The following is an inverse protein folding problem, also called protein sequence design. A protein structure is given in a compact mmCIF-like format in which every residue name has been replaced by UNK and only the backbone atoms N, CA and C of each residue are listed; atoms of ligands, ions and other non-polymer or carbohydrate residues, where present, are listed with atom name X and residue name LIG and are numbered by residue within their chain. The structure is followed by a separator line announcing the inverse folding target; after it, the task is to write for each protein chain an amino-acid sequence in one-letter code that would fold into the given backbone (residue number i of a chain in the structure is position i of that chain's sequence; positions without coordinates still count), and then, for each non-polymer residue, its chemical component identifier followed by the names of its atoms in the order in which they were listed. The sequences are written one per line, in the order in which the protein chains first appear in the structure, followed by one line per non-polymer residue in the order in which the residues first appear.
data_IF_553093312025
#
_entry.id   IF_553093312025
#
_cell.length_a   1.000
_cell.length_b   1.000
_cell.length_c   1.000
_cell.angle_alpha   90.00
_cell.angle_beta   90.00
_cell.angle_gamma   90.00
#
_symmetry.space_group_name_H-M   'P 1'
#
loop_
_entity.id
_entity.type
_entity.pdbx_description
1 polymer ?
#
# COMPACT_ATOMS: atom_id res chain seq x y z
N UNK A 1 -7.15 -42.69 9.13
CA UNK A 1 -6.90 -41.29 9.04
C UNK A 1 -6.55 -40.79 7.75
N UNK A 2 -7.59 -40.73 6.49
CA UNK A 2 -6.40 -39.89 5.23
C UNK A 2 -6.78 -38.55 5.56
N UNK A 3 -5.40 -38.28 5.31
CA UNK A 3 -5.04 -36.94 5.38
C UNK A 3 -5.30 -36.33 3.94
N UNK A 4 -5.89 -35.13 4.55
CA UNK A 4 -6.55 -34.39 3.19
C UNK A 4 -6.23 -32.87 3.26
N UNK A 5 -6.02 -33.14 1.84
CA UNK A 5 -4.81 -32.09 1.45
C UNK A 5 -5.67 -30.81 0.39
N UNK A 6 -5.38 -29.23 0.54
CA UNK A 6 -6.03 -28.23 -0.15
C UNK A 6 -4.97 -28.13 -1.46
N UNK A 7 -5.57 -27.70 -2.69
CA UNK A 7 -4.63 -26.43 -3.45
C UNK A 7 -4.60 -25.42 -3.18
N UNK A 8 -3.47 -24.59 -3.31
CA UNK A 8 -3.18 -23.25 -2.76
C UNK A 8 -2.18 -22.29 -3.78
N UNK A 9 -2.69 -20.84 -4.15
CA UNK A 9 -2.21 -20.50 -5.42
C UNK A 9 -1.46 -19.70 -4.80
N UNK A 10 0.17 -19.87 -5.36
CA UNK A 10 1.27 -18.85 -5.30
C UNK A 10 1.51 -17.97 -5.93
N UNK A 11 1.53 -16.49 -5.22
CA UNK A 11 1.78 -15.39 -5.77
C UNK A 11 3.06 -14.95 -6.77
N UNK A 12 4.36 -15.43 -6.07
CA UNK A 12 5.58 -15.72 -7.20
C UNK A 12 5.80 -16.56 -8.35
N UNK A 13 4.90 -17.73 -8.31
CA UNK A 13 5.27 -19.06 -9.34
C UNK A 13 3.52 -19.34 -9.74
N UNK A 14 2.89 -18.69 -10.30
CA UNK A 14 1.82 -19.15 -11.10
C UNK A 14 1.28 -20.42 -11.67
N UNK A 15 2.37 -20.54 -12.17
CA UNK A 15 2.60 -21.99 -13.24
C UNK A 15 2.63 -23.74 -12.35
N UNK A 16 2.66 -23.64 -11.05
CA UNK A 16 2.83 -24.78 -10.25
C UNK A 16 1.58 -24.51 -9.32
N UNK A 17 1.23 -25.83 -8.85
CA UNK A 17 0.19 -25.96 -8.26
C UNK A 17 1.24 -26.64 -7.00
N UNK A 18 1.18 -26.01 -5.68
CA UNK A 18 1.00 -26.30 -4.47
C UNK A 18 0.26 -26.67 -3.51
N UNK A 19 0.36 -27.67 -2.85
CA UNK A 19 -0.83 -28.58 -2.07
C UNK A 19 -0.03 -28.16 -0.62
N UNK A 20 -1.08 -27.84 0.53
CA UNK A 20 -1.05 -27.99 1.69
C UNK A 20 -2.23 -29.11 2.57
N UNK A 21 -1.49 -29.59 3.47
CA UNK A 21 -2.39 -30.39 4.26
C UNK A 21 -3.91 -29.39 5.08
N UNK A 22 -4.71 -29.61 5.02
CA UNK A 22 -6.06 -28.90 5.09
C UNK A 22 -6.21 -28.87 6.57
N UNK A 23 -5.13 -29.01 7.61
CA UNK A 23 -5.21 -28.34 8.58
C UNK A 23 -4.36 -27.15 9.16
N UNK A 24 -3.35 -26.79 8.50
CA UNK A 24 -2.29 -25.92 7.96
C UNK A 24 -2.72 -24.58 7.32
N UNK A 25 -2.54 -23.61 7.86
CA UNK A 25 -2.87 -22.33 7.42
C UNK A 25 -1.43 -22.09 6.28
N UNK A 26 -1.86 -21.47 5.08
CA UNK A 26 -0.38 -21.08 4.00
C UNK A 26 -0.11 -19.69 4.93
N UNK A 27 1.30 -19.71 4.24
CA UNK A 27 1.96 -18.41 5.02
C UNK A 27 1.35 -17.48 4.14
N UNK A 28 1.31 -15.91 4.48
CA UNK A 28 0.83 -14.61 3.85
C UNK A 28 2.51 -14.83 2.98
N UNK A 29 3.50 -15.14 3.30
CA UNK A 29 4.72 -14.91 2.05
C UNK A 29 4.61 -15.94 0.62
N UNK A 30 3.37 -17.13 0.87
CA UNK A 30 3.12 -17.88 0.08
C UNK A 30 1.73 -16.99 -1.05
N UNK A 31 0.84 -16.92 -0.16
CA UNK A 31 -0.42 -16.77 -0.93
C UNK A 31 -0.81 -15.39 -1.09
N UNK A 32 0.14 -13.67 -0.31
CA UNK A 32 0.52 -12.50 -0.79
C UNK A 32 -0.60 -11.88 0.40
N UNK A 33 -0.93 -12.28 1.21
CA UNK A 33 -1.80 -11.60 2.69
C UNK A 33 -2.81 -11.09 1.76
N UNK A 34 -3.63 -10.31 2.56
CA UNK A 34 -5.15 -10.01 2.73
C UNK A 34 -5.59 -8.78 1.10
N UNK A 35 -4.19 -8.42 0.66
CA UNK A 35 -3.96 -7.84 -0.82
C UNK A 35 -3.96 -8.16 -1.88
N UNK A 36 -4.22 -9.72 -1.25
CA UNK A 36 -4.38 -10.62 -2.57
C UNK A 36 -5.39 -11.72 -2.87
N UNK A 37 -6.27 -11.96 -3.67
CA UNK A 37 -7.20 -13.00 -4.07
C UNK A 37 -7.30 -13.96 -4.91
N UNK A 38 -7.39 -14.91 -4.51
CA UNK A 38 -6.73 -16.25 -5.56
C UNK A 38 -5.43 -16.16 -6.34
N UNK A 39 -4.04 -15.32 -5.61
CA UNK A 39 -2.77 -15.19 -6.09
C UNK A 39 -2.83 -14.33 -6.91
N UNK A 40 -3.93 -13.31 -6.82
CA UNK A 40 -3.86 -12.23 -7.87
C UNK A 40 -3.62 -11.02 -7.06
N UNK A 41 -3.03 -9.99 -7.12
CA UNK A 41 -2.97 -8.50 -6.62
C UNK A 41 -4.17 -7.97 -6.90
N UNK A 42 -4.99 -7.65 -5.70
CA UNK A 42 -6.45 -6.48 -5.83
C UNK A 42 -5.86 -5.59 -5.65
N UNK A 43 -5.55 -4.83 -6.85
CA UNK A 43 -4.90 -3.82 -7.36
C UNK A 43 -5.96 -2.34 -7.02
N UNK A 44 -7.56 -2.71 -7.27
CA UNK A 44 -8.71 -1.66 -6.90
C UNK A 44 -8.70 -1.64 -5.76
N UNK A 45 -8.36 -2.22 -4.85
CA UNK A 45 -8.68 -2.35 -3.64
C UNK A 45 -7.90 -1.14 -2.90
N UNK A 46 -6.85 -1.78 -3.09
CA UNK A 46 -5.31 -0.80 -2.84
C UNK A 46 -5.44 0.18 -3.00
N UNK A 47 -6.05 0.74 -4.34
CA UNK A 47 -6.01 1.82 -5.13
C UNK A 47 -7.44 2.83 -4.41
N UNK A 48 -8.37 1.95 -4.03
CA UNK A 48 -9.48 2.71 -2.83
C UNK A 48 -9.10 2.50 -1.80
N UNK A 49 -7.84 2.34 -1.11
CA UNK A 49 -7.85 2.39 0.26
C UNK A 49 -6.90 3.79 0.15
N UNK A 50 -5.53 3.81 -0.72
CA UNK A 50 -4.89 4.84 -1.22
C UNK A 50 -5.59 5.94 -1.18
N UNK A 51 -6.62 6.28 -2.24
CA UNK A 51 -7.92 7.68 -2.47
C UNK A 51 -8.12 7.94 -0.76
N UNK A 52 -8.95 7.48 -0.16
CA UNK A 52 -9.42 7.71 0.84
C UNK A 52 -7.98 7.73 1.92
N UNK A 53 -7.70 7.66 2.12
CA UNK A 53 -6.38 7.80 3.06
C UNK A 53 -6.01 9.24 2.47
N UNK A 54 -5.55 9.16 1.42
CA UNK A 54 -5.37 11.22 0.82
C UNK A 54 -6.64 12.07 0.63
N UNK A 55 -7.50 11.77 0.56
CA UNK A 55 -8.66 12.36 0.79
C UNK A 55 -9.30 12.50 2.22
N UNK A 56 -8.93 11.62 3.29
CA UNK A 56 -9.32 11.99 4.75
C UNK A 56 -7.62 12.83 5.12
N UNK A 57 -6.55 12.28 4.52
CA UNK A 57 -5.85 13.59 5.07
C UNK A 57 -5.60 15.04 4.45
N UNK A 58 -6.29 15.42 3.40
CA UNK A 58 -6.82 16.27 2.69
C UNK A 58 -7.84 16.95 3.36
N UNK A 59 -9.13 16.58 4.16
CA UNK A 59 -9.48 17.37 4.96
C UNK A 59 -9.19 17.63 5.90
N UNK A 60 -8.21 16.39 6.77
CA UNK A 60 -8.03 17.33 8.18
C UNK A 60 -6.59 17.55 8.09
N UNK A 61 -5.89 18.20 7.29
CA UNK A 61 -4.56 18.64 7.09
C UNK A 61 -3.33 17.76 7.66
N UNK A 62 -3.72 17.65 9.06
CA UNK A 62 -2.71 16.68 9.76
C UNK A 62 -3.68 15.84 11.05
N UNK A 63 -2.95 14.40 10.90
CA UNK A 63 -3.66 13.52 11.43
C UNK A 63 -2.63 12.27 11.55
N UNK A 64 -2.67 11.38 13.49
CA UNK A 64 -2.05 10.45 13.71
C UNK A 64 -2.12 9.32 12.83
N UNK A 65 -0.86 8.28 12.82
CA UNK A 65 -1.18 6.96 12.07
C UNK A 65 -2.34 6.26 12.94
N UNK A 66 -2.87 6.39 14.03
CA UNK A 66 -3.66 5.60 14.57
C UNK A 66 -5.11 5.59 13.89
N UNK A 67 -5.06 7.32 13.97
CA UNK A 67 -6.52 8.00 13.17
C UNK A 67 -6.74 7.47 12.04
N UNK A 68 -5.44 7.50 11.30
CA UNK A 68 -6.49 7.23 9.49
C UNK A 68 -6.58 5.59 9.86
N UNK A 69 -5.68 4.72 10.70
CA UNK A 69 -6.30 3.57 10.54
C UNK A 69 -7.84 3.46 10.87
N UNK A 70 -7.89 4.41 12.12
CA UNK A 70 -9.29 3.86 12.45
C UNK A 70 -10.38 3.87 11.66
N UNK A 71 -10.16 5.63 10.73
CA UNK A 71 -10.78 5.61 9.55
C UNK A 71 -11.14 4.73 8.42
N UNK A 72 -10.36 4.21 8.32
CA UNK A 72 -10.26 3.36 7.18
C UNK A 72 -10.52 1.92 7.76
N UNK A 73 -10.28 1.83 8.76
CA UNK A 73 -11.14 0.46 9.20
C UNK A 73 -12.90 0.56 9.57
N UNK A 74 -13.22 2.13 9.98
CA UNK A 74 -14.60 2.29 10.06
C UNK A 74 -15.06 2.45 8.45
N UNK A 75 -14.89 2.44 7.21
CA UNK A 75 -14.92 2.89 6.49
C UNK A 75 -15.36 1.65 5.68
N UNK A 76 -14.55 0.19 5.90
CA UNK A 76 -14.83 -0.92 5.59
C UNK A 76 -15.69 -1.61 6.03
N UNK A 77 -16.51 -1.35 7.27
CA UNK A 77 -17.95 -1.28 7.35
C UNK A 77 -18.69 -3.06 7.25
N UNK A 78 -17.69 -3.92 7.01
CA UNK A 78 -17.67 -5.21 6.45
C UNK A 78 -16.62 -6.17 6.46
N UNK A 79 -16.52 -7.14 7.66
CA UNK A 79 -15.57 -7.54 7.73
C UNK A 79 -13.69 -7.13 7.80
N UNK A 80 -13.21 -7.73 9.10
CA UNK A 80 -12.05 -7.29 9.25
C UNK A 80 -10.56 -7.53 8.48
N UNK A 81 -11.00 -7.39 6.77
CA UNK A 81 -10.32 -7.89 5.70
C UNK A 81 -8.55 -7.27 5.94
N UNK A 82 -8.42 -6.04 6.29
CA UNK A 82 -7.45 -5.61 6.20
C UNK A 82 -6.84 -5.74 8.31
N UNK A 83 -5.32 -6.01 8.56
CA UNK A 83 -4.69 -5.49 9.19
C UNK A 83 -4.46 -4.49 9.26
N UNK A 84 -3.85 -4.06 10.92
CA UNK A 84 -3.93 -2.39 11.01
C UNK A 84 -2.49 -2.31 10.14
N UNK A 85 -1.37 -3.29 10.44
CA UNK A 85 0.18 -3.01 9.69
C UNK A 85 0.26 -3.71 8.08
N UNK A 86 -0.94 -3.89 7.02
CA UNK A 86 -1.43 -3.64 6.43
C UNK A 86 -1.61 -2.06 5.41
N UNK A 87 -2.65 -1.72 6.39
CA UNK A 87 -2.84 -0.64 6.30
C UNK A 87 -1.56 0.77 6.32
N UNK A 88 -0.77 0.31 7.41
CA UNK A 88 0.16 0.96 7.68
C UNK A 88 1.49 0.77 6.65
N UNK A 89 1.41 -0.20 5.47
CA UNK A 89 2.29 -0.66 4.82
C UNK A 89 1.50 0.27 3.05
N UNK A 90 0.51 0.71 3.56
CA UNK A 90 -0.28 1.65 2.24
C UNK A 90 0.34 2.36 2.70
N UNK A 91 0.65 3.44 3.96
CA UNK A 91 0.57 4.38 3.93
C UNK A 91 1.85 4.55 3.94
N UNK A 92 3.17 3.98 4.34
CA UNK A 92 4.37 4.29 3.93
C UNK A 92 4.95 3.73 2.36
N UNK A 93 3.94 3.06 1.43
CA UNK A 93 3.96 3.51 0.11
C UNK A 93 4.05 4.69 -0.43
N UNK A 94 2.58 5.45 0.28
CA UNK A 94 2.93 6.66 0.09
C UNK A 94 3.35 8.17 0.43
N UNK A 95 4.12 7.67 1.80
CA UNK A 95 5.16 8.31 1.83
C UNK A 95 6.60 8.03 1.01
N UNK A 96 6.87 7.10 0.35
CA UNK A 96 7.89 6.93 -0.46
C UNK A 96 7.61 7.28 -1.71
N UNK A 97 6.26 7.42 -2.22
CA UNK A 97 5.33 7.89 -3.46
C UNK A 97 6.09 9.51 -2.96
N UNK A 98 6.27 10.47 -1.78
CA UNK A 98 6.33 11.83 -1.60
C UNK A 98 5.00 12.54 -1.74
N UNK A 99 3.77 11.57 -1.49
CA UNK A 99 2.54 12.28 -1.36
C UNK A 99 2.63 12.41 0.38
N UNK A 100 2.87 11.81 0.69
CA UNK A 100 2.48 12.04 2.43
C UNK A 100 3.87 12.19 3.38
N UNK A 101 3.83 13.48 4.08
CA UNK A 101 5.57 13.00 5.11
C UNK A 101 4.65 12.74 6.43
N UNK A 102 5.56 11.52 7.21
CA UNK A 102 5.46 11.45 7.99
C UNK A 102 6.35 11.75 9.25
N UNK A 103 6.07 12.18 10.32
CA UNK A 103 6.98 12.89 11.31
C UNK A 103 6.65 11.54 12.69
N UNK A 104 7.73 11.85 12.97
CA UNK A 104 7.94 11.87 15.04
C UNK A 104 7.70 12.68 15.52
N UNK A 105 6.78 12.75 16.69
CA UNK A 105 6.45 13.57 17.47
C UNK A 105 7.59 13.45 18.79
N UNK A 106 7.81 14.32 19.70
CA UNK A 106 8.25 13.87 20.76
C UNK A 106 7.69 13.03 21.87
N UNK A 107 6.38 12.56 21.73
CA UNK A 107 5.72 11.21 22.28
C UNK A 107 5.51 9.73 21.62
N UNK A 108 6.47 10.06 20.74
CA UNK A 108 6.37 8.29 19.67
C UNK A 108 5.58 8.34 18.71
N UNK A 109 4.61 9.91 18.42
CA UNK A 109 3.48 9.50 18.03
C UNK A 109 3.33 10.04 16.51
N UNK A 110 3.27 8.89 15.74
CA UNK A 110 3.56 9.34 13.95
C UNK A 110 2.58 10.14 13.57
N UNK A 111 3.11 11.47 13.15
CA UNK A 111 2.61 12.27 12.78
C UNK A 111 1.95 12.45 11.07
N UNK A 112 0.84 12.12 10.40
CA UNK A 112 0.93 12.51 9.01
C UNK A 112 0.49 13.69 8.27
N UNK A 113 1.22 14.05 7.77
CA UNK A 113 1.08 15.55 6.29
C UNK A 113 0.68 15.29 5.33
N UNK A 114 -0.67 15.47 4.79
CA UNK A 114 -0.49 15.46 3.45
C UNK A 114 0.09 16.48 2.60
N UNK A 115 1.04 16.28 1.65
CA UNK A 115 1.82 16.80 1.39
C UNK A 115 1.59 17.41 -0.53
N UNK A 116 0.75 18.04 -0.68
CA UNK A 116 0.38 18.76 -2.53
C UNK A 116 1.72 18.58 -2.79
N UNK A 117 2.09 18.36 -3.63
CA UNK A 117 3.37 18.44 -4.68
C UNK A 117 2.87 18.91 -5.74
N UNK A 118 2.07 19.46 -6.33
CA UNK A 118 2.12 20.33 -7.50
C UNK A 118 2.33 21.46 -8.10
N UNK A 119 2.90 22.18 -6.50
CA UNK A 119 4.19 23.06 -6.76
C UNK A 119 5.83 22.77 -6.91
N UNK A 120 6.07 21.70 -7.03
CA UNK A 120 7.44 21.18 -7.18
C UNK A 120 7.77 20.98 -9.18
N UNK A 121 7.26 21.20 -9.68
CA UNK A 121 7.69 20.51 -11.31
C UNK A 121 7.37 21.44 -12.08
N UNK A 122 7.90 23.05 -11.70
CA UNK A 122 8.15 23.76 -12.55
C UNK A 122 9.43 23.69 -13.73
N UNK A 123 10.44 23.14 -13.25
CA UNK A 123 11.09 22.35 -14.48
C UNK A 123 10.96 21.37 -15.33
N UNK A 124 10.04 20.93 -15.05
CA UNK A 124 9.72 19.50 -16.13
C UNK A 124 8.88 20.00 -17.11
N UNK A 125 8.08 20.95 -16.67
CA UNK A 125 7.50 22.08 -18.07
C UNK A 125 8.39 22.55 -18.88
N UNK A 126 9.73 22.20 -18.92
CA UNK A 126 10.68 22.83 -19.73
C UNK A 126 11.31 21.27 -20.24
N UNK A 127 11.11 21.55 -21.79
CA UNK A 127 11.09 20.38 -22.84
C UNK A 127 13.00 19.57 -22.43
N UNK A 128 14.08 20.33 -21.58
CA UNK A 128 15.21 20.05 -22.00
C UNK A 128 15.07 19.24 -20.59
N UNK A 129 14.69 19.48 -19.45
CA UNK A 129 14.66 18.45 -18.20
C UNK A 129 13.70 17.70 -18.54
N UNK A 130 12.84 17.43 -19.10
CA UNK A 130 11.97 16.18 -19.33
C UNK A 130 12.58 14.56 -20.25
N UNK A 131 13.75 15.63 -21.37
CA UNK A 131 14.16 14.43 -22.31
C UNK A 131 15.12 13.82 -21.62
N UNK A 132 15.07 12.41 -21.67
CA UNK A 132 15.47 11.26 -21.65
C UNK A 132 17.60 11.60 -22.58
N UNK A 133 17.72 12.32 -23.45
CA UNK A 133 18.43 12.63 -23.62
C UNK A 133 19.47 13.87 -23.39
N UNK A 134 19.05 14.40 -22.01
CA UNK A 134 19.63 15.40 -21.59
C UNK A 134 21.19 14.97 -20.83
N UNK A 135 20.99 13.92 -20.70
CA UNK A 135 22.32 12.96 -19.66
C UNK A 135 23.33 12.88 -21.44
N UNK A 136 22.77 12.97 -22.27
CA UNK A 136 23.83 12.74 -23.56
C UNK A 136 24.89 13.73 -24.00
N UNK A 137 24.46 15.44 -24.22
CA UNK A 137 24.47 16.19 -24.05
C UNK A 137 25.79 17.06 -23.08
N UNK A 138 26.98 16.46 -23.91
CA UNK A 138 27.96 17.39 -23.36
C UNK A 138 28.49 18.67 -23.91
N UNK A 139 28.28 19.64 -22.94
CA UNK A 139 28.81 21.14 -23.45
C UNK A 139 30.91 20.90 -23.48
#
# INVERSE_FOLDING_TARGET
MERKYEWVNNIHVKNRKMYILYDLEASEKVIGGSFYTDGEFNKKVVDYIRENICFYLYNNNNSSVPSVINYIKKLNNSVDYFSENDIYRVIKTLSYEERINIYKSNNDEELIYYYNKEKKNFLYNFPCFSCNLFKKWKF
#
